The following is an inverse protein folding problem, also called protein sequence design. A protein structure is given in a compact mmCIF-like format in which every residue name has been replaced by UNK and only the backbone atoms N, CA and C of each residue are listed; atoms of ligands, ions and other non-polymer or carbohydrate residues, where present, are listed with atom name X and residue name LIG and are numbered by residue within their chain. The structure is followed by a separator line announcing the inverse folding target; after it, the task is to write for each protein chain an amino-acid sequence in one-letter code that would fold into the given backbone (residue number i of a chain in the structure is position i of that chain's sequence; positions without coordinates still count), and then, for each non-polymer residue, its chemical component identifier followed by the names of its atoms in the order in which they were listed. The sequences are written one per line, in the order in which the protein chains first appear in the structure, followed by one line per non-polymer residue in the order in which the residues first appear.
data_IF_982406131136
#
_entry.id   IF_982406131136
#
_cell.length_a   1.000
_cell.length_b   1.000
_cell.length_c   1.000
_cell.angle_alpha   90.00
_cell.angle_beta   90.00
_cell.angle_gamma   90.00
#
_symmetry.space_group_name_H-M   'P 1'
#
loop_
_entity.id
_entity.type
_entity.pdbx_description
1 polymer ?
#
# COMPACT_ATOMS: atom_id res chain seq x y z
N UNK A 1 -12.32 -6.55 4.42
CA UNK A 1 -10.83 -6.81 4.10
C UNK A 1 -10.32 -4.84 3.84
N UNK A 2 -9.50 -4.77 4.85
CA UNK A 2 -9.48 -3.27 4.99
C UNK A 2 -8.34 -2.58 4.65
N UNK A 3 -8.40 -2.50 3.25
CA UNK A 3 -6.65 -2.02 2.88
C UNK A 3 -6.46 -0.59 3.33
N UNK A 4 -7.58 0.12 4.46
CA UNK A 4 -7.25 1.48 5.30
C UNK A 4 -6.36 0.85 6.63
N UNK A 5 -6.72 0.03 6.81
CA UNK A 5 -5.70 -0.96 7.79
C UNK A 5 -4.89 -1.43 7.02
N UNK A 6 -3.24 -0.22 7.27
CA UNK A 6 -2.09 -1.08 6.60
C UNK A 6 -1.20 -1.98 7.73
N UNK A 7 -1.70 -3.16 7.66
CA UNK A 7 -1.31 -3.99 8.16
C UNK A 7 -0.81 -5.26 7.68
N UNK A 8 0.11 -5.65 7.97
CA UNK A 8 1.31 -6.14 7.58
C UNK A 8 1.04 -7.93 7.16
N UNK A 9 -0.15 -8.89 6.55
CA UNK A 9 -0.44 -9.57 6.89
C UNK A 9 0.25 -10.97 6.52
N UNK A 10 1.68 -10.93 6.20
CA UNK A 10 2.25 -12.14 6.16
C UNK A 10 3.81 -11.53 6.09
N UNK A 11 4.57 -11.83 6.31
CA UNK A 11 6.44 -11.60 6.83
C UNK A 11 6.80 -11.33 8.03
N UNK A 12 7.63 -11.74 8.37
CA UNK A 12 8.52 -10.72 10.00
C UNK A 12 9.08 -9.72 9.49
N UNK A 13 8.72 -8.75 8.97
CA UNK A 13 9.58 -7.13 8.77
C UNK A 13 9.98 -6.79 9.77
N UNK A 14 11.41 -6.48 10.12
CA UNK A 14 12.00 -5.74 11.19
C UNK A 14 11.27 -4.47 11.42
N UNK A 15 11.07 -3.87 12.25
CA UNK A 15 10.75 -3.10 12.97
C UNK A 15 10.35 -1.45 11.88
N UNK A 16 11.86 -1.28 11.78
CA UNK A 16 12.22 0.13 10.58
C UNK A 16 11.49 0.07 9.56
N UNK A 17 11.53 -1.52 8.89
CA UNK A 17 11.01 -1.48 7.38
C UNK A 17 9.30 -1.65 7.40
N UNK A 18 8.52 -1.99 8.66
CA UNK A 18 7.04 -1.89 8.73
C UNK A 18 7.53 -0.37 8.86
N UNK A 19 8.15 0.55 9.75
CA UNK A 19 7.42 1.91 10.17
C UNK A 19 7.78 2.43 8.47
N UNK A 20 8.71 2.37 7.71
CA UNK A 20 8.99 2.52 6.69
C UNK A 20 8.22 2.74 5.42
N UNK A 21 7.39 1.37 5.69
CA UNK A 21 5.85 0.99 4.85
C UNK A 21 4.88 1.97 4.96
N UNK A 22 4.33 2.02 6.19
CA UNK A 22 3.59 2.72 6.99
C UNK A 22 3.09 3.99 6.44
N UNK A 23 4.91 4.87 7.04
CA UNK A 23 5.23 6.15 6.07
C UNK A 23 4.75 6.41 4.72
N UNK A 24 4.87 5.39 4.43
CA UNK A 24 4.94 5.34 2.84
C UNK A 24 3.15 5.07 2.27
N UNK A 25 2.90 4.32 2.60
CA UNK A 25 1.68 3.77 2.54
C UNK A 25 0.80 5.30 3.45
N UNK A 26 1.01 5.83 4.48
CA UNK A 26 0.26 6.58 4.61
C UNK A 26 0.30 8.24 3.19
N UNK A 27 1.46 8.46 2.87
CA UNK A 27 2.06 9.69 1.95
C UNK A 27 1.05 8.99 0.64
N UNK A 28 1.35 7.65 0.24
CA UNK A 28 0.12 7.70 -0.85
C UNK A 28 -0.96 6.96 -0.60
N UNK A 29 -1.70 6.86 0.68
CA UNK A 29 -3.03 6.33 0.59
C UNK A 29 -3.73 6.61 -0.16
N UNK A 30 -3.80 7.69 -0.74
CA UNK A 30 -4.68 7.89 -1.75
C UNK A 30 -4.59 7.24 -2.95
N UNK A 31 -3.66 7.22 -3.54
CA UNK A 31 -3.09 6.52 -4.95
C UNK A 31 -3.49 4.96 -4.85
N UNK A 32 -3.20 4.40 -3.92
CA UNK A 32 -3.09 3.08 -3.49
C UNK A 32 -4.62 2.73 -3.05
N UNK A 33 -5.58 3.52 -2.86
CA UNK A 33 -6.97 3.18 -3.33
C UNK A 33 -7.39 3.51 -4.49
N UNK A 34 -6.65 4.68 -4.93
CA UNK A 34 -7.49 4.77 -6.83
C UNK A 34 -7.00 3.49 -7.20
N UNK A 35 -5.71 3.15 -7.05
CA UNK A 35 -5.37 1.71 -7.91
C UNK A 35 -6.21 0.04 -7.47
N UNK A 36 -6.09 0.24 -6.23
CA UNK A 36 -7.05 -0.69 -6.00
C UNK A 36 -8.59 -0.72 -6.18
N UNK A 37 -9.20 0.31 -6.37
CA UNK A 37 -10.76 0.80 -7.69
C UNK A 37 -10.14 0.41 -8.55
N UNK A 38 -9.36 0.73 -9.35
CA UNK A 38 -9.00 0.15 -11.01
C UNK A 38 -8.56 -0.93 -11.27
N UNK A 39 -8.01 -2.13 -10.38
CA UNK A 39 -7.99 -3.22 -10.09
C UNK A 39 -9.18 -4.01 -9.94
N UNK A 40 -9.97 -3.54 -9.04
CA UNK A 40 -11.56 -3.91 -9.00
C UNK A 40 -11.99 -3.79 -10.24
N UNK A 41 -11.92 -2.98 -10.76
CA UNK A 41 -12.42 -2.73 -12.22
C UNK A 41 -11.91 -3.50 -13.16
N UNK A 42 -11.10 -4.37 -13.31
CA UNK A 42 -10.12 -5.10 -13.95
C UNK A 42 -9.15 -3.90 -15.27
N UNK A 43 -8.94 -2.60 -14.54
CA UNK A 43 -8.61 -1.72 -15.17
C UNK A 43 -6.68 -1.82 -14.87
N UNK A 44 -5.56 -1.55 -15.76
CA UNK A 44 -4.40 -1.43 -14.99
C UNK A 44 -4.01 -0.56 -13.81
N UNK A 45 -3.54 -0.98 -13.11
CA UNK A 45 -3.35 -0.25 -11.66
C UNK A 45 -2.15 1.06 -12.65
N UNK A 46 -2.25 2.08 -11.36
CA UNK A 46 -1.29 3.35 -11.92
C UNK A 46 0.42 3.16 -10.74
N UNK A 47 0.82 3.43 -11.92
CA UNK A 47 2.38 2.70 -11.23
C UNK A 47 2.76 4.07 -10.03
N UNK A 48 2.88 3.41 -8.82
CA UNK A 48 2.86 3.66 -7.73
C UNK A 48 4.37 3.94 -7.15
N UNK A 49 4.69 5.03 -6.73
CA UNK A 49 6.44 5.24 -6.51
C UNK A 49 6.98 4.34 -5.43
N UNK A 50 7.36 3.57 -5.90
CA UNK A 50 8.17 2.80 -4.81
C UNK A 50 9.19 2.45 -3.78
N UNK A 51 9.22 2.79 -1.86
CA UNK A 51 9.98 3.00 -1.29
C UNK A 51 11.68 2.85 -1.99
N UNK A 52 12.38 3.78 -1.82
CA UNK A 52 13.32 4.09 -2.51
C UNK A 52 14.54 3.55 -1.04
#
# INVERSE_FOLDING_TARGET
MDIAMLTISGGELPRRAQELVLDWAELHQQELLEDWRMCMEKQQPKPIAPLK
#
